data_IF_194122042739
#
_entry.id   IF_194122042739
#
_cell.length_a   1.000
_cell.length_b   1.000
_cell.length_c   1.000
_cell.angle_alpha   90.00
_cell.angle_beta   90.00
_cell.angle_gamma   90.00
#
_symmetry.space_group_name_H-M   'P 1'
#
loop_
_entity.id
_entity.type
_entity.pdbx_description
1 polymer ?
#
# COMPACT_ATOMS: atom_id res chain seq x y z
N UNK A 1 11.41 4.74 12.79
CA UNK A 1 10.33 4.99 12.73
C UNK A 1 10.37 6.45 11.80
N UNK A 2 9.51 6.38 10.49
CA UNK A 2 9.43 8.02 10.16
C UNK A 2 8.42 9.16 10.25
N UNK A 3 9.44 9.88 10.06
CA UNK A 3 8.09 11.18 10.67
C UNK A 3 6.79 11.44 9.30
N UNK A 4 5.75 11.38 9.87
CA UNK A 4 4.88 11.51 8.85
C UNK A 4 4.78 12.60 8.20
N UNK A 5 4.96 13.97 8.89
CA UNK A 5 5.68 15.29 7.90
C UNK A 5 5.93 15.47 6.85
N UNK A 6 7.15 14.23 6.37
CA UNK A 6 7.81 14.20 5.16
C UNK A 6 6.61 13.41 3.89
N UNK A 7 6.24 12.35 4.31
CA UNK A 7 4.72 12.27 3.80
C UNK A 7 3.77 13.48 2.85
N UNK A 8 3.79 13.61 1.35
CA UNK A 8 3.04 14.49 1.08
C UNK A 8 1.70 14.09 1.16
N UNK A 9 1.47 12.95 0.98
CA UNK A 9 -0.40 12.05 0.60
C UNK A 9 -0.72 10.91 2.25
N UNK A 10 0.31 11.13 2.16
CA UNK A 10 -0.31 10.26 3.71
C UNK A 10 -0.23 10.50 5.32
N UNK A 11 -1.22 10.79 5.93
CA UNK A 11 -1.19 11.07 7.14
C UNK A 11 -0.98 10.04 7.86
N UNK A 12 -1.08 9.71 9.18
CA UNK A 12 -0.28 8.52 10.48
C UNK A 12 -1.50 8.39 10.60
N UNK A 13 -3.12 9.00 10.93
CA UNK A 13 -4.43 8.40 11.20
C UNK A 13 -4.76 7.51 9.90
N UNK A 14 -4.30 7.34 8.35
CA UNK A 14 -4.89 6.63 7.41
C UNK A 14 -4.24 4.97 7.69
N UNK A 15 -3.24 4.79 9.08
CA UNK A 15 -3.17 3.25 9.35
C UNK A 15 -3.26 3.01 10.48
N UNK A 16 -3.42 1.48 10.85
CA UNK A 16 -3.54 0.79 12.24
C UNK A 16 -2.10 0.86 12.99
N UNK A 17 -1.67 0.11 12.01
CA UNK A 17 -0.34 0.11 13.05
C UNK A 17 1.01 1.01 12.38
N UNK A 18 0.73 2.14 12.34
CA UNK A 18 2.16 2.97 11.17
C UNK A 18 3.54 3.26 11.70
N UNK A 19 3.29 2.31 13.03
CA UNK A 19 4.86 2.20 13.17
C UNK A 19 5.70 0.93 12.98
N UNK A 20 5.15 0.23 12.52
CA UNK A 20 5.39 -1.24 12.45
C UNK A 20 5.62 -1.61 11.30
N UNK A 21 4.89 -0.48 9.93
CA UNK A 21 5.75 -0.09 8.56
C UNK A 21 6.86 0.52 8.42
N UNK A 22 7.60 -0.31 7.50
CA UNK A 22 8.98 0.28 7.10
C UNK A 22 9.39 1.50 6.44
N UNK A 23 10.16 2.39 6.61
CA UNK A 23 10.49 3.79 6.62
C UNK A 23 10.32 4.21 4.97
N UNK A 24 11.37 3.11 3.88
CA UNK A 24 11.70 2.65 2.30
C UNK A 24 10.36 3.02 2.26
N UNK A 25 9.40 1.81 2.72
CA UNK A 25 8.34 1.40 2.03
C UNK A 25 7.34 2.71 1.90
N UNK A 26 7.31 2.94 2.99
CA UNK A 26 5.79 4.22 3.25
C UNK A 26 6.47 5.25 2.09
N UNK A 27 7.83 5.79 1.86
CA UNK A 27 8.05 6.38 0.90
C UNK A 27 7.80 6.33 -0.80
N UNK A 28 8.22 4.68 -0.79
CA UNK A 28 8.08 4.57 -2.30
C UNK A 28 6.21 4.29 -2.36
N UNK A 29 5.60 4.26 -1.41
CA UNK A 29 4.21 3.91 -1.52
C UNK A 29 3.88 5.64 -1.74
N UNK A 30 4.13 7.00 -1.13
CA UNK A 30 3.92 8.05 -0.79
C UNK A 30 4.25 8.76 -2.83
N UNK A 31 5.41 8.24 -3.12
CA UNK A 31 5.10 8.18 -5.00
C UNK A 31 4.75 7.65 -5.38
N UNK A 32 4.34 6.71 -5.27
CA UNK A 32 3.23 5.68 -6.14
C UNK A 32 1.74 6.50 -6.17
N UNK A 33 1.40 7.36 -5.04
CA UNK A 33 0.14 8.16 -4.77
C UNK A 33 0.26 9.10 -5.72
N UNK A 34 1.29 9.88 -5.49
CA UNK A 34 1.90 11.36 -6.27
C UNK A 34 1.48 10.87 -7.39
N UNK A 35 2.10 10.49 -8.15
CA UNK A 35 2.26 9.19 -9.65
C UNK A 35 1.03 9.47 -10.65
N UNK A 36 0.16 8.26 -9.47
CA UNK A 36 -1.41 8.02 -9.70
C UNK A 36 -1.81 9.11 -9.54
N UNK A 37 -1.85 9.93 -9.21
CA UNK A 37 -2.61 11.40 -8.55
C UNK A 37 -4.22 10.64 -8.23
N UNK A 38 -4.07 9.76 -7.64
CA UNK A 38 -5.50 9.43 -6.93
C UNK A 38 -5.14 8.93 -5.47
N UNK A 39 -6.77 9.25 -4.98
CA UNK A 39 -6.72 9.12 -3.39
C UNK A 39 -6.84 7.08 -3.27
N UNK A 40 -5.63 6.46 -2.43
CA UNK A 40 -5.53 5.64 -1.85
C UNK A 40 -5.98 5.43 -0.32
N UNK A 41 -7.20 4.62 -0.28
CA UNK A 41 -7.91 4.43 1.23
C UNK A 41 -7.32 3.38 1.60
N UNK A 42 -6.44 3.34 2.33
CA UNK A 42 -5.72 2.17 3.00
C UNK A 42 -6.71 1.10 4.04
N UNK A 43 -6.88 -0.47 3.17
CA UNK A 43 -8.05 -0.44 4.59
C UNK A 43 -6.91 -2.06 5.06
N UNK A 44 -5.97 -2.44 4.38
CA UNK A 44 -5.09 -3.40 5.62
C UNK A 44 -3.58 -2.51 5.58
N UNK A 45 -2.79 -2.54 6.75
CA UNK A 45 -1.71 -1.84 6.74
C UNK A 45 -0.68 -3.41 7.74
N UNK A 46 0.22 -3.29 8.23
CA UNK A 46 1.24 -4.00 8.99
C UNK A 46 0.09 -4.85 9.90
N UNK A 47 -0.07 -6.46 9.50
CA UNK A 47 -0.72 -7.15 10.31
C UNK A 47 0.38 -7.58 11.76
N UNK A 48 -0.21 -7.93 13.02
CA UNK A 48 0.28 -8.65 13.90
C UNK A 48 0.57 -9.92 13.12
N UNK A 49 1.05 -11.40 14.05
CA UNK A 49 0.82 -12.30 13.53
C UNK A 49 -0.60 -13.09 13.87
N UNK A 50 -1.06 -12.03 15.11
CA UNK A 50 -2.41 -12.97 15.28
C UNK A 50 -3.86 -12.61 14.50
N UNK A 51 -2.91 -11.15 14.05
CA UNK A 51 -4.20 -10.25 12.84
C UNK A 51 -4.63 -11.45 11.70
N UNK A 52 -2.46 -11.83 11.24
CA UNK A 52 -2.54 -12.43 10.03
C UNK A 52 -3.05 -13.37 10.27
N UNK A 53 -2.63 -14.33 10.97
CA UNK A 53 -3.20 -15.67 11.04
C UNK A 53 -5.01 -15.52 11.16
N UNK A 54 -5.56 -14.68 11.91
CA UNK A 54 -7.15 -14.73 11.69
C UNK A 54 -7.44 -14.76 10.09
N UNK A 55 -6.93 -13.76 9.51
CA UNK A 55 -7.38 -13.64 8.29
C UNK A 55 -7.00 -14.87 6.95
N UNK A 56 -6.12 -15.89 7.73
CA UNK A 56 -5.64 -16.47 6.84
C UNK A 56 -4.47 -16.69 6.09
N UNK A 57 -3.29 -15.76 5.95
CA UNK A 57 -2.41 -14.95 5.70
C UNK A 57 -1.63 -15.94 5.57
N UNK A 58 -0.29 -15.85 4.93
CA UNK A 58 0.85 -16.62 4.99
C UNK A 58 2.02 -16.31 5.94
N UNK A 59 2.20 -17.16 6.84
CA UNK A 59 3.80 -17.51 7.48
C UNK A 59 5.00 -16.00 6.62
N UNK A 60 4.95 -16.07 5.81
CA UNK A 60 5.80 -15.26 5.03
C UNK A 60 5.19 -14.00 4.64
N UNK A 61 3.78 -13.71 4.73
CA UNK A 61 3.43 -12.03 4.72
C UNK A 61 3.89 -11.16 4.48
N UNK A 62 4.18 -9.96 3.59
CA UNK A 62 4.57 -8.90 3.49
C UNK A 62 3.82 -8.27 4.60
N UNK A 63 2.82 -8.17 5.08
CA UNK A 63 2.13 -7.69 5.79
C UNK A 63 2.87 -7.34 7.71
N UNK A 64 3.36 -8.61 7.17
CA UNK A 64 4.49 -8.96 8.95
C UNK A 64 5.08 -8.01 8.85
N UNK A 65 5.53 -8.14 7.98
CA UNK A 65 7.64 -7.57 7.55
C UNK A 65 7.06 -5.49 7.26
N UNK A 66 5.98 -4.96 7.21
CA UNK A 66 5.47 -3.93 7.39
C UNK A 66 5.81 -3.76 6.09
N UNK A 67 5.95 -4.08 4.89
CA UNK A 67 6.47 -3.98 3.42
C UNK A 67 5.05 -4.17 2.57
N UNK A 68 3.53 -4.06 3.12
CA UNK A 68 2.86 -4.29 2.64
C UNK A 68 1.78 -3.88 3.21
N UNK A 69 0.38 -2.80 1.83
CA UNK A 69 -0.81 -2.45 2.15
C UNK A 69 -1.66 -3.16 1.08
N UNK A 70 -2.74 -2.88 1.93
CA UNK A 70 -4.21 -3.49 0.61
C UNK A 70 -4.83 -1.96 0.82
N UNK A 71 -5.31 -1.79 -0.36
CA UNK A 71 -6.15 -0.04 -0.31
C UNK A 71 -6.99 -0.09 -1.79
N UNK A 72 -8.04 0.73 -1.48
CA UNK A 72 -9.09 0.79 -2.43
C UNK A 72 -9.02 2.18 -3.17
N UNK A 73 -9.12 2.33 -4.13
CA UNK A 73 -9.10 3.36 -5.08
C UNK A 73 -10.52 3.66 -5.69
N UNK A 74 -11.14 5.15 -5.52
CA UNK A 74 -12.00 5.84 -5.78
C UNK A 74 -12.80 6.62 -7.38
N UNK A 75 -13.09 6.69 -8.31
CA UNK A 75 -14.04 5.58 -8.44
C UNK A 75 -13.35 4.12 -8.94
N UNK A 76 -13.84 3.20 -8.98
CA UNK A 76 -13.11 1.87 -8.91
C UNK A 76 -13.45 1.57 -11.09
N UNK A 77 -12.70 1.76 -11.60
CA UNK A 77 -12.63 1.76 -13.31
C UNK A 77 -11.14 1.05 -13.85
N UNK A 78 -11.42 0.61 -14.63
CA UNK A 78 -10.16 0.20 -15.74
C UNK A 78 -8.96 1.44 -15.99
N UNK A 79 -9.43 2.53 -15.70
CA UNK A 79 -8.67 3.82 -16.02
C UNK A 79 -7.54 4.38 -15.32
N UNK A 80 -8.48 4.63 -13.90
CA UNK A 80 -7.74 4.42 -12.32
C UNK A 80 -6.93 3.21 -11.73
N UNK A 81 -6.83 2.15 -12.50
CA UNK A 81 -6.18 1.15 -11.86
C UNK A 81 -5.02 1.55 -13.11
N UNK A 82 -5.07 1.45 -14.09
CA UNK A 82 -3.97 1.86 -14.63
C UNK A 82 -3.09 3.03 -14.39
N UNK A 83 -3.46 4.27 -13.62
CA UNK A 83 -2.89 4.92 -13.61
C UNK A 83 -2.47 4.31 -12.15
N UNK A 84 -2.55 4.03 -11.30
CA UNK A 84 -1.83 2.88 -10.29
C UNK A 84 -0.61 2.33 -10.95
N UNK A 85 -1.24 1.24 -11.71
CA UNK A 85 0.12 0.21 -12.38
C UNK A 85 1.02 0.97 -13.02
N UNK A 86 0.75 2.06 -13.79
CA UNK A 86 1.77 2.70 -14.23
C UNK A 86 2.80 3.41 -12.96
N UNK A 87 1.88 3.74 -12.09
CA UNK A 87 2.91 5.19 -11.12
C UNK A 87 3.67 3.45 -10.44
N UNK A 88 3.26 2.48 -10.36
CA UNK A 88 3.72 1.28 -9.81
C UNK A 88 5.37 1.18 -10.36
N UNK A 89 4.69 0.93 -11.85
CA UNK A 89 6.29 0.59 -12.59
C UNK A 89 6.79 1.59 -12.79
N UNK A 90 6.84 3.17 -12.57
CA UNK A 90 7.65 4.22 -12.74
C UNK A 90 8.46 4.24 -11.55
N UNK A 91 8.01 3.53 -10.37
CA UNK A 91 8.79 3.74 -9.00
C UNK A 91 9.73 2.60 -9.03
N UNK A 92 9.20 1.39 -9.51
CA UNK A 92 10.27 0.06 -10.00
C UNK A 92 11.30 0.34 -10.28
N UNK A 93 11.39 1.05 -11.63
CA UNK A 93 12.46 1.45 -12.52
C UNK A 93 12.89 2.82 -11.82
N UNK A 94 12.65 3.52 -11.13
CA UNK A 94 13.50 4.80 -10.63
C UNK A 94 14.12 3.84 -9.86
N UNK A 95 13.47 3.53 -8.85
CA UNK A 95 14.20 3.25 -7.06
C UNK A 95 14.74 2.03 -7.25
N UNK A 96 14.61 0.70 -8.80
CA UNK A 96 15.63 -0.50 -8.90
C UNK A 96 14.61 -1.24 -7.78
N UNK A 97 13.18 -1.06 -7.62
CA UNK A 97 12.94 -2.24 -6.76
C UNK A 97 11.23 -3.04 -7.41
N UNK A 98 11.20 -3.44 -6.91
CA UNK A 98 10.16 -4.59 -7.20
C UNK A 98 9.11 -4.63 -6.39
N UNK A 99 7.61 -4.31 -6.72
CA UNK A 99 5.86 -4.64 -5.97
C UNK A 99 5.64 -5.59 -6.48
N UNK A 100 4.66 -6.33 -5.96
CA UNK A 100 3.72 -6.96 -5.94
C UNK A 100 2.53 -6.65 -5.83
N UNK A 101 1.74 -6.63 -7.08
CA UNK A 101 0.34 -5.87 -6.75
C UNK A 101 -1.05 -7.02 -7.23
N UNK A 102 -1.42 -7.50 -6.22
CA UNK A 102 -2.45 -7.96 -6.12
C UNK A 102 -4.06 -7.43 -6.30
N UNK A 103 -5.08 -7.84 -7.18
CA UNK A 103 -5.95 -7.36 -7.66
C UNK A 103 -7.22 -8.34 -6.82
N UNK A 104 -7.71 -7.82 -5.61
CA UNK A 104 -8.47 -8.43 -4.91
C UNK A 104 -9.92 -7.79 -5.84
N UNK A 105 -11.09 -9.02 -5.80
CA UNK A 105 -12.69 -9.01 -5.82
C UNK A 105 -13.52 -8.15 -4.92
N UNK A 106 -13.57 -6.56 -4.92
CA UNK A 106 -14.69 -6.58 -4.43
C UNK A 106 -15.66 -7.38 -3.97
N UNK A 107 -16.74 -7.37 -3.01
CA UNK A 107 -17.87 -8.51 -2.87
C UNK A 107 -18.19 -8.08 -4.51
N UNK A 108 -18.78 -8.84 -5.37
CA UNK A 108 -19.60 -9.29 -6.26
C UNK A 108 -21.06 -8.54 -5.92
N UNK A 109 -21.75 -7.59 -6.54
CA UNK A 109 -23.17 -7.11 -6.47
C UNK A 109 -24.14 -8.25 -6.56
#
# INVERSE_FOLDING_TARGET
MIDFTLLRHFAKSEFDHPRELQPAFLLLLDNIRDIADIPFHITSDYRTPDENKRVGGSSTSLHMQGAAVDFVIFPWNAAELWKVVRAVALVEAAYSVTFELKLGHGPSN
#
